data_IF_724677651736
#
_entry.id   IF_724677651736
#
_cell.length_a   1.000
_cell.length_b   1.000
_cell.length_c   1.000
_cell.angle_alpha   90.00
_cell.angle_beta   90.00
_cell.angle_gamma   90.00
#
_symmetry.space_group_name_H-M   'P 1'
#
loop_
_entity.id
_entity.type
_entity.pdbx_description
1 polymer ?
#
# COMPACT_ATOMS: atom_id res chain seq x y z
N UNK A 1 18.78 -1.55 -17.87
CA UNK A 1 17.12 -0.53 -17.56
C UNK A 1 16.84 -1.33 -16.20
N UNK A 2 16.54 0.00 -15.32
CA UNK A 2 16.01 -0.16 -13.62
C UNK A 2 15.08 -0.84 -13.60
N UNK A 3 14.28 -1.48 -12.94
CA UNK A 3 13.31 -2.04 -13.09
C UNK A 3 12.10 -1.07 -12.10
N UNK A 4 11.21 -1.31 -12.43
CA UNK A 4 9.98 0.02 -11.92
C UNK A 4 9.71 -0.80 -10.25
N UNK A 5 9.77 0.08 -9.62
CA UNK A 5 9.63 -0.53 -7.89
C UNK A 5 8.48 0.00 -7.52
N UNK A 6 6.97 -1.10 -7.33
CA UNK A 6 6.08 -0.36 -6.39
C UNK A 6 5.47 -1.01 -5.78
N UNK A 7 5.11 -0.17 -4.49
CA UNK A 7 4.95 -0.66 -3.36
C UNK A 7 3.03 -0.33 -3.30
N UNK A 8 2.49 -1.84 -2.71
CA UNK A 8 1.27 -1.44 -2.72
C UNK A 8 0.76 -2.00 -1.30
N UNK A 9 -0.30 -1.00 -0.45
CA UNK A 9 -0.27 -1.00 0.54
C UNK A 9 -2.06 -1.56 0.73
N UNK A 10 -2.74 -2.66 0.68
CA UNK A 10 -3.50 -2.76 0.60
C UNK A 10 -4.08 -4.11 1.57
N UNK A 11 -5.33 -3.96 2.13
CA UNK A 11 -5.24 -5.43 2.95
C UNK A 11 -6.40 -6.42 2.68
N UNK A 12 -6.92 -6.01 1.70
CA UNK A 12 -8.04 -7.20 0.95
C UNK A 12 -7.26 -7.67 -0.18
N UNK A 13 -7.26 -8.94 -0.19
CA UNK A 13 -7.14 -10.10 -1.04
C UNK A 13 -6.77 -9.78 -2.43
N UNK A 14 -8.41 -9.33 -2.28
CA UNK A 14 -8.58 -10.03 -3.62
C UNK A 14 -8.56 -8.02 -4.22
N UNK A 15 -8.52 -7.30 -3.80
CA UNK A 15 -8.17 -5.65 -4.46
C UNK A 15 -6.98 -5.91 -4.81
N UNK A 16 -6.30 -6.33 -4.11
CA UNK A 16 -4.87 -6.33 -4.24
C UNK A 16 -4.27 -7.18 -5.47
N UNK A 17 -4.62 -8.02 -5.69
CA UNK A 17 -4.90 -9.37 -6.74
C UNK A 17 -5.41 -8.34 -7.80
N UNK A 18 -5.99 -8.09 -7.96
CA UNK A 18 -6.78 -7.02 -9.21
C UNK A 18 -5.95 -6.26 -9.19
N UNK A 19 -5.28 -4.97 -8.39
CA UNK A 19 -4.38 -4.20 -9.20
C UNK A 19 -2.57 -4.56 -9.56
N UNK A 20 -2.62 -6.06 -9.05
CA UNK A 20 -1.48 -6.17 -9.34
C UNK A 20 -1.22 -6.53 -10.51
N UNK A 21 -2.39 -7.26 -11.26
CA UNK A 21 -2.30 -7.99 -12.45
C UNK A 21 -3.19 -6.84 -13.62
N UNK A 22 -3.41 -5.99 -13.10
CA UNK A 22 -3.48 -4.20 -13.96
C UNK A 22 -2.53 -3.92 -14.00
N UNK A 23 -1.68 -3.67 -13.21
CA UNK A 23 0.19 -3.23 -12.98
C UNK A 23 1.23 -3.91 -14.10
N UNK A 24 0.65 -5.39 -14.05
CA UNK A 24 1.54 -6.41 -14.66
C UNK A 24 1.06 -5.80 -15.99
N UNK A 25 0.12 -5.52 -16.74
CA UNK A 25 -0.81 -5.65 -17.78
C UNK A 25 0.12 -4.65 -18.49
N UNK A 26 0.08 -3.47 -17.35
CA UNK A 26 0.75 -2.16 -18.19
C UNK A 26 2.14 -2.24 -17.82
N UNK A 27 2.55 -2.63 -17.09
CA UNK A 27 4.67 -2.46 -16.99
C UNK A 27 5.16 -3.37 -17.40
N UNK A 28 6.10 -3.85 -17.69
CA UNK A 28 6.80 -4.86 -18.30
C UNK A 28 7.91 -5.43 -17.22
N UNK A 29 8.44 -4.53 -16.74
CA UNK A 29 9.42 -4.85 -16.12
C UNK A 29 9.13 -4.42 -14.11
N UNK A 30 8.37 -5.14 -13.67
CA UNK A 30 8.18 -4.65 -12.82
C UNK A 30 8.41 -5.10 -11.50
N UNK A 31 8.75 -4.54 -10.46
CA UNK A 31 8.88 -5.29 -9.23
C UNK A 31 7.39 -4.91 -7.92
N UNK A 32 7.14 -5.40 -7.41
CA UNK A 32 5.75 -5.59 -6.28
C UNK A 32 6.17 -6.19 -5.14
N UNK A 33 5.82 -5.22 -4.49
CA UNK A 33 5.73 -5.39 -2.79
C UNK A 33 4.19 -5.41 -2.31
N UNK A 34 4.37 -6.01 -1.72
CA UNK A 34 2.35 -5.78 -0.68
C UNK A 34 3.25 -5.89 0.82
N UNK A 35 2.03 -4.67 1.21
CA UNK A 35 2.14 -4.47 2.78
C UNK A 35 0.56 -4.52 3.63
N UNK A 36 0.31 -5.05 3.77
CA UNK A 36 -1.29 -5.70 4.34
C UNK A 36 -1.95 -4.62 5.73
N UNK A 37 -0.82 -3.54 5.99
CA UNK A 37 -1.36 -2.93 7.28
C UNK A 37 -0.57 -1.19 7.18
N UNK A 38 -1.24 -0.89 8.25
CA UNK A 38 -0.11 0.21 8.49
C UNK A 38 0.94 0.03 8.87
N UNK A 39 1.21 -0.56 9.48
CA UNK A 39 2.95 -0.75 10.54
C UNK A 39 3.41 -1.02 9.21
N UNK A 40 3.39 -2.13 8.55
CA UNK A 40 4.35 -2.91 7.60
C UNK A 40 4.23 -2.13 6.36
N UNK A 41 3.25 -0.99 6.18
CA UNK A 41 3.16 -0.19 5.16
C UNK A 41 4.38 1.30 5.37
N UNK A 42 4.35 1.50 6.41
CA UNK A 42 5.19 2.45 7.20
C UNK A 42 6.69 1.98 6.97
N UNK A 43 7.06 0.65 7.59
CA UNK A 43 7.60 -0.17 7.50
C UNK A 43 8.77 -0.41 6.12
N UNK A 44 7.63 -0.33 5.01
CA UNK A 44 8.36 -0.57 3.99
C UNK A 44 8.84 0.47 3.36
N UNK A 45 7.89 1.84 3.35
CA UNK A 45 8.29 2.73 2.84
C UNK A 45 9.37 3.48 3.53
N UNK A 46 9.89 3.31 4.87
CA UNK A 46 11.20 3.56 5.39
C UNK A 46 12.27 3.25 5.23
N UNK A 47 12.11 1.88 4.82
CA UNK A 47 13.77 1.06 4.54
C UNK A 47 13.79 0.67 3.16
N UNK A 48 12.76 1.32 1.96
CA UNK A 48 13.48 0.58 0.75
C UNK A 48 13.02 1.99 -0.04
N UNK A 49 13.19 1.90 -1.36
CA UNK A 49 13.42 3.07 -2.19
C UNK A 49 12.25 2.92 -3.29
N UNK A 50 11.12 3.41 -3.43
CA UNK A 50 9.99 3.00 -4.03
C UNK A 50 9.69 3.77 -5.23
N UNK A 51 9.48 3.72 -6.79
CA UNK A 51 8.42 4.99 -7.58
C UNK A 51 7.39 5.04 -7.50
N UNK A 52 6.54 4.31 -7.19
CA UNK A 52 5.28 4.47 -6.54
C UNK A 52 4.70 3.97 -5.70
N UNK A 53 3.58 4.28 -4.72
CA UNK A 53 3.34 3.53 -3.75
C UNK A 53 1.28 3.98 -4.34
N UNK A 54 0.54 2.35 -4.25
CA UNK A 54 -0.56 2.42 -4.10
C UNK A 54 -1.05 2.37 -2.81
N UNK A 55 -1.81 3.19 -1.97
CA UNK A 55 -2.32 3.51 -0.73
C UNK A 55 -3.45 3.17 -0.33
N UNK A 56 -3.98 2.21 0.12
CA UNK A 56 -5.28 2.24 0.71
C UNK A 56 -5.13 3.24 1.80
N UNK A 57 -6.79 3.80 2.13
CA UNK A 57 -6.61 4.82 3.04
C UNK A 57 -7.32 4.09 4.36
N UNK A 58 -8.25 2.90 3.96
CA UNK A 58 -8.55 2.20 5.47
C UNK A 58 -7.74 1.34 5.63
N UNK A 59 -6.75 0.81 6.95
CA UNK A 59 -5.86 -0.31 7.22
C UNK A 59 -5.43 -0.76 8.52
N UNK A 60 -5.83 -2.33 9.06
CA UNK A 60 -5.72 -2.66 10.14
C UNK A 60 -4.44 -1.79 10.41
N UNK A 61 -4.18 -1.93 11.24
CA UNK A 61 -3.02 -1.46 12.55
C UNK A 61 -1.82 -2.17 12.44
N UNK A 62 -2.04 -3.75 12.12
CA UNK A 62 -0.78 -4.95 12.16
C UNK A 62 -1.46 -6.14 11.23
N UNK A 63 0.00 -6.43 10.52
CA UNK A 63 -0.24 -7.69 10.11
C UNK A 63 -1.56 -8.56 10.40
N UNK A 64 -2.66 -9.17 9.41
CA UNK A 64 -3.58 -10.21 10.32
C UNK A 64 -2.51 -11.22 10.16
N UNK A 65 -2.35 -11.82 11.28
CA UNK A 65 -1.77 -13.51 11.54
C UNK A 65 -2.23 -14.38 12.49
N UNK A 66 -2.17 -15.74 12.06
CA UNK A 66 -3.44 -16.84 12.93
C UNK A 66 -3.43 -16.52 14.33
N UNK A 67 -2.43 -15.96 15.20
CA UNK A 67 -1.74 -15.27 16.44
C UNK A 67 -2.46 -13.68 16.49
N UNK A 68 -2.17 -13.21 16.02
CA UNK A 68 -2.83 -11.81 15.85
C UNK A 68 -4.11 -10.71 14.73
N UNK A 69 -5.16 -10.83 15.30
CA UNK A 69 -6.28 -10.31 14.23
C UNK A 69 -6.02 -8.55 13.72
N UNK A 70 -4.80 -8.47 13.90
CA UNK A 70 -4.39 -7.18 13.33
C UNK A 70 -4.66 -5.72 14.09
N UNK A 71 -5.72 -6.06 14.91
CA UNK A 71 -5.96 -4.49 15.69
C UNK A 71 -6.81 -4.08 15.54
N UNK A 72 -7.29 -2.46 16.03
CA UNK A 72 -8.49 -2.24 15.37
C UNK A 72 -7.88 -1.18 13.98
N UNK A 73 -8.97 -1.50 13.00
CA UNK A 73 -8.86 -0.65 11.28
C UNK A 73 -8.54 0.74 11.96
N UNK A 74 -7.84 1.51 11.09
CA UNK A 74 -7.24 2.79 11.39
C UNK A 74 -8.30 3.01 10.19
N UNK A 75 -9.57 4.15 9.63
CA UNK A 75 -10.18 4.48 9.01
C UNK A 75 -9.52 5.45 7.66
N UNK A 76 -8.08 6.29 8.47
CA UNK A 76 -7.18 7.61 8.24
C UNK A 76 -5.82 6.95 7.99
N UNK A 77 -5.70 5.75 8.04
CA UNK A 77 -4.28 5.11 8.29
C UNK A 77 -3.56 5.59 7.19
N UNK A 78 -4.25 6.16 5.53
CA UNK A 78 -3.57 5.95 4.34
C UNK A 78 -3.12 7.50 4.89
N UNK A 79 -4.01 8.61 4.90
CA UNK A 79 -3.95 9.68 5.62
C UNK A 79 -2.26 10.14 6.24
N UNK A 80 -2.49 9.16 7.42
CA UNK A 80 -1.56 9.19 8.34
C UNK A 80 -0.24 8.92 7.76
N UNK A 81 0.33 7.78 6.88
CA UNK A 81 0.85 7.64 6.05
C UNK A 81 1.64 8.55 5.36
N UNK A 82 0.58 9.19 4.76
CA UNK A 82 1.06 10.89 4.06
C UNK A 82 1.82 11.78 4.62
N UNK A 83 0.72 11.85 5.65
CA UNK A 83 1.48 12.80 6.89
C UNK A 83 2.50 12.47 7.71
N UNK A 84 3.72 11.26 7.71
CA UNK A 84 4.96 10.71 8.01
C UNK A 84 6.03 11.09 7.08
N UNK A 85 4.95 10.65 5.48
CA UNK A 85 5.81 10.72 4.27
C UNK A 85 6.59 12.23 4.29
N UNK A 86 5.64 12.87 4.37
CA UNK A 86 5.31 14.46 4.59
C UNK A 86 6.69 14.50 5.24
N UNK A 87 6.50 14.03 6.88
CA UNK A 87 7.38 14.99 8.13
C UNK A 87 8.75 13.98 7.95
N UNK A 88 8.94 13.32 6.86
CA UNK A 88 10.24 12.43 6.89
C UNK A 88 11.27 12.71 5.64
N UNK A 89 9.86 13.83 5.04
CA UNK A 89 10.75 14.35 3.10
C UNK A 89 10.97 13.23 2.22
N UNK A 90 9.61 12.37 2.15
CA UNK A 90 10.04 11.67 1.23
C UNK A 90 9.01 11.77 0.37
N UNK A 91 9.54 11.71 -0.90
CA UNK A 91 8.43 12.43 -2.04
C UNK A 91 8.52 11.01 -3.41
N UNK A 92 7.66 10.67 -2.97
CA UNK A 92 7.46 9.66 -4.04
C UNK A 92 5.68 9.62 -4.42
N UNK A 93 6.09 9.58 -5.89
CA UNK A 93 4.07 9.36 -5.82
C UNK A 93 3.87 8.66 -5.63
N UNK A 94 2.28 9.10 -5.17
CA UNK A 94 1.32 8.04 -4.41
C UNK A 94 0.02 8.13 -4.70
N UNK A 95 -0.83 6.96 -5.42
CA UNK A 95 -2.10 6.78 -5.61
C UNK A 95 -2.69 6.55 -4.64
N UNK A 96 -3.75 7.05 -4.26
CA UNK A 96 -4.72 6.72 -3.08
C UNK A 96 -5.92 5.71 -3.68
N UNK A 97 -6.19 4.91 -3.28
CA UNK A 97 -6.84 3.65 -3.29
C UNK A 97 -8.28 4.12 -2.72
N UNK A 98 -9.09 4.24 -3.26
CA UNK A 98 -11.02 4.14 -2.22
C UNK A 98 -10.97 3.20 -2.32
N UNK A 99 -11.76 2.70 -0.88
CA UNK A 99 -12.71 1.88 -1.50
C UNK A 99 -14.14 2.48 -1.98
N UNK A 100 -14.22 2.51 -3.30
CA UNK A 100 -15.40 2.38 -4.27
C UNK A 100 -16.58 0.88 -4.06
N UNK A 101 -17.38 0.93 -3.41
CA UNK A 101 -18.84 0.09 -3.40
C UNK A 101 -19.10 0.74 -4.24
N UNK A 102 -18.67 1.01 -5.76
CA UNK A 102 -19.53 0.58 -6.91
C UNK A 102 -20.20 -0.34 -7.37
N UNK A 103 -21.06 -0.45 -6.95
CA UNK A 103 -22.16 -0.99 -6.77
C UNK A 103 -22.72 -0.81 -8.83
N UNK A 104 -22.09 -1.03 -9.36
CA UNK A 104 -22.37 -0.64 -10.90
C UNK A 104 -21.98 -2.56 -11.13
#
# INVERSE_FOLDING_TARGET
MEQCKILIVEDNPKKLNNLKTWIKSKVTDVFIKEAISYTSGVREIYNNCWDLIFLDMSLPTYDVTPQEQGGDKKPLAGKEILRRMSYKKIYIPVIIITQFDTCG
#
